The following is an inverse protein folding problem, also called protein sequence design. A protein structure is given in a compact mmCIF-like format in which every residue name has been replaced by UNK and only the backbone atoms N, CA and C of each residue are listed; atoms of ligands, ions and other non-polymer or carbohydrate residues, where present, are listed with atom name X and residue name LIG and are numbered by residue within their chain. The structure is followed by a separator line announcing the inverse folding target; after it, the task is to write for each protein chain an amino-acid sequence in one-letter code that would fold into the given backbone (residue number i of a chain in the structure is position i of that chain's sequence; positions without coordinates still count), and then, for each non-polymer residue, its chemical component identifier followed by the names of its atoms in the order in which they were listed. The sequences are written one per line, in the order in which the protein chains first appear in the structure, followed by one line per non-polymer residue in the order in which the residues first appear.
data_IF_950453566796
#
_entry.id   IF_950453566796
#
_cell.length_a   1.000
_cell.length_b   1.000
_cell.length_c   1.000
_cell.angle_alpha   90.00
_cell.angle_beta   90.00
_cell.angle_gamma   90.00
#
_symmetry.space_group_name_H-M   'P 1'
#
loop_
_entity.id
_entity.type
_entity.pdbx_description
1 polymer ?
#
# COMPACT_ATOMS: atom_id res chain seq x y z
N UNK A 1 -13.28 1.94 23.58
CA UNK A 1 -12.77 0.36 24.03
C UNK A 1 -13.74 -0.74 23.71
N UNK A 2 -15.10 -0.64 24.00
CA UNK A 2 -16.09 -1.17 24.09
C UNK A 2 -16.74 -1.25 22.44
N UNK A 3 -16.92 -0.43 21.56
CA UNK A 3 -16.72 0.10 20.46
C UNK A 3 -15.57 -0.81 19.35
N UNK A 4 -14.57 -0.42 19.97
CA UNK A 4 -13.58 -1.80 18.63
C UNK A 4 -14.12 -2.83 18.83
N UNK A 5 -14.46 -3.21 20.25
CA UNK A 5 -14.25 -4.69 20.33
C UNK A 5 -16.11 -5.16 19.31
N UNK A 6 -17.00 -4.46 19.64
CA UNK A 6 -18.22 -4.44 18.71
C UNK A 6 -18.47 -4.54 16.69
N UNK A 7 -17.17 -3.64 16.80
CA UNK A 7 -16.47 -3.97 15.46
C UNK A 7 -15.87 -5.14 15.31
N UNK A 8 -14.99 -5.45 15.62
CA UNK A 8 -14.45 -6.81 15.41
C UNK A 8 -15.33 -7.22 15.51
N UNK A 9 -16.17 -8.12 16.67
CA UNK A 9 -17.00 -9.03 16.78
C UNK A 9 -18.14 -8.93 15.66
N UNK A 10 -18.63 -7.84 15.01
CA UNK A 10 -19.35 -7.61 13.77
C UNK A 10 -18.71 -8.19 12.84
N UNK A 11 -17.54 -7.66 12.02
CA UNK A 11 -16.74 -8.60 11.00
C UNK A 11 -16.47 -9.03 10.76
N UNK A 12 -16.37 -10.79 11.69
CA UNK A 12 -15.63 -12.08 11.87
C UNK A 12 -16.58 -12.58 10.92
N UNK A 13 -18.10 -12.63 10.60
CA UNK A 13 -18.92 -13.71 9.68
C UNK A 13 -18.47 -13.11 8.22
N UNK A 14 -18.22 -11.79 8.34
CA UNK A 14 -17.70 -11.07 6.79
C UNK A 14 -16.05 -12.15 6.54
N UNK A 15 -15.51 -12.24 6.99
CA UNK A 15 -14.11 -12.47 7.44
C UNK A 15 -14.49 -14.42 6.67
N UNK A 16 -15.20 -14.64 7.38
CA UNK A 16 -15.76 -15.71 6.79
C UNK A 16 -16.33 -16.18 5.32
N UNK A 17 -16.26 -15.44 4.72
CA UNK A 17 -16.84 -15.95 3.25
C UNK A 17 -15.64 -15.83 2.26
N UNK A 18 -14.42 -15.24 2.76
CA UNK A 18 -12.93 -15.79 2.15
C UNK A 18 -12.93 -17.13 2.08
N UNK A 19 -12.96 -17.59 1.11
CA UNK A 19 -13.21 -18.68 0.62
C UNK A 19 -12.12 -19.56 0.22
N UNK A 20 -10.31 -18.75 0.52
CA UNK A 20 -9.42 -18.71 0.09
C UNK A 20 -8.55 -19.13 1.89
N UNK A 21 -9.41 -18.82 3.09
CA UNK A 21 -8.99 -18.66 4.39
C UNK A 21 -7.92 -19.34 4.50
N UNK A 22 -8.16 -20.55 4.49
CA UNK A 22 -7.53 -22.11 4.93
C UNK A 22 -6.00 -22.19 4.08
N UNK A 23 -5.95 -21.61 2.87
CA UNK A 23 -4.91 -21.37 2.00
C UNK A 23 -3.65 -20.13 2.45
N UNK A 24 -4.74 -19.16 2.98
CA UNK A 24 -4.00 -18.20 3.21
C UNK A 24 -3.28 -18.38 4.59
N UNK A 25 -3.63 -19.41 5.29
CA UNK A 25 -3.16 -19.62 6.83
C UNK A 25 -1.75 -20.76 6.66
N UNK A 26 -2.54 -21.46 5.84
CA UNK A 26 -1.09 -22.61 5.51
C UNK A 26 -1.00 -23.06 3.69
N UNK A 27 -0.29 -21.40 3.21
CA UNK A 27 -0.03 -21.83 1.58
C UNK A 27 1.16 -22.49 1.69
N UNK A 28 1.18 -23.25 -0.19
CA UNK A 28 1.86 -24.26 -0.21
C UNK A 28 3.44 -23.26 -0.65
N UNK A 29 4.32 -24.08 -0.13
CA UNK A 29 6.14 -23.53 -0.21
C UNK A 29 6.38 -22.18 -1.47
N UNK A 30 5.50 -22.96 -2.68
CA UNK A 30 5.84 -22.02 -3.86
C UNK A 30 4.99 -21.08 -4.12
N UNK A 31 3.99 -20.45 -3.04
CA UNK A 31 3.65 -19.18 -3.02
C UNK A 31 4.59 -18.28 -2.34
N UNK A 32 3.83 -16.80 -3.32
CA UNK A 32 5.33 -16.03 -3.02
C UNK A 32 4.90 -15.06 -1.70
N UNK A 33 3.91 -15.33 -1.08
CA UNK A 33 3.86 -14.46 0.31
C UNK A 33 3.34 -15.49 2.02
N UNK A 34 4.14 -15.15 3.07
CA UNK A 34 4.03 -15.83 3.82
C UNK A 34 2.74 -16.94 4.43
N UNK A 35 2.20 -17.60 5.22
CA UNK A 35 0.89 -18.06 5.87
C UNK A 35 1.13 -16.72 6.26
N UNK A 36 -0.81 -16.74 6.88
CA UNK A 36 -0.98 -15.63 7.13
C UNK A 36 -2.51 -16.02 7.75
N UNK A 37 -3.03 -16.65 8.76
CA UNK A 37 -4.29 -16.38 10.12
C UNK A 37 -4.92 -15.30 10.32
N UNK A 38 -6.04 -15.04 9.38
CA UNK A 38 -6.63 -14.17 9.60
C UNK A 38 -7.73 -13.80 10.57
N UNK A 39 -7.72 -15.41 11.21
CA UNK A 39 -9.20 -15.40 12.30
C UNK A 39 -8.19 -15.10 13.66
N UNK A 40 -7.03 -15.82 13.79
CA UNK A 40 -5.56 -16.03 14.74
C UNK A 40 -5.67 -14.42 15.06
N UNK A 41 -5.57 -13.80 14.05
CA UNK A 41 -5.09 -11.83 13.67
C UNK A 41 -6.06 -11.71 14.01
N UNK A 42 -6.97 -11.35 13.83
CA UNK A 42 -8.18 -10.74 14.29
C UNK A 42 -8.08 -10.98 15.92
N UNK A 43 -8.50 -11.53 16.60
CA UNK A 43 -8.29 -12.37 17.72
C UNK A 43 -7.42 -11.89 18.58
N UNK A 44 -5.67 -11.85 18.03
CA UNK A 44 -4.98 -10.71 18.50
C UNK A 44 -5.27 -9.39 18.60
N UNK A 45 -5.60 -8.87 17.29
CA UNK A 45 -6.21 -7.32 17.65
C UNK A 45 -7.43 -7.34 18.65
N UNK A 46 -8.11 -7.99 19.13
CA UNK A 46 -9.50 -7.81 19.74
C UNK A 46 -8.81 -8.12 21.11
N UNK A 47 -7.98 -9.14 21.47
CA UNK A 47 -6.93 -8.77 22.82
C UNK A 47 -6.12 -7.98 22.93
N UNK A 48 -5.70 -7.65 21.91
CA UNK A 48 -5.39 -6.10 22.03
C UNK A 48 -5.80 -4.55 22.30
N UNK A 49 -7.02 -4.73 22.38
CA UNK A 49 -7.98 -3.77 22.16
C UNK A 49 -8.53 -3.77 24.03
N UNK A 50 -8.81 -5.01 24.73
CA UNK A 50 -9.21 -5.46 25.76
C UNK A 50 -8.18 -4.94 26.56
N UNK A 51 -6.94 -5.01 25.95
CA UNK A 51 -5.94 -4.91 26.72
C UNK A 51 -5.17 -3.25 26.87
N UNK A 52 -5.83 -3.03 25.62
CA UNK A 52 -5.52 -1.12 25.92
C UNK A 52 -4.40 -0.88 25.30
N UNK A 53 -3.89 -1.60 24.56
CA UNK A 53 -2.53 -2.06 23.76
C UNK A 53 -2.31 -0.73 23.21
N UNK A 54 -3.33 0.16 22.13
CA UNK A 54 -3.93 0.70 21.78
C UNK A 54 -3.85 2.10 22.12
N UNK A 55 -2.69 3.10 21.43
CA UNK A 55 -2.65 4.71 22.50
C UNK A 55 -3.82 5.47 21.78
N UNK A 56 -4.53 5.20 20.43
CA UNK A 56 -5.55 6.13 19.84
C UNK A 56 -6.32 5.19 19.24
N UNK A 57 -7.52 5.81 17.93
CA UNK A 57 -8.46 5.23 17.16
C UNK A 57 -7.32 5.16 15.91
N UNK A 58 -6.17 5.49 15.66
CA UNK A 58 -5.68 5.78 14.25
C UNK A 58 -4.81 4.18 14.73
N UNK A 59 -4.08 3.75 15.80
CA UNK A 59 -3.02 3.07 16.19
C UNK A 59 -3.69 1.56 15.99
N UNK A 60 -5.11 1.70 16.61
CA UNK A 60 -6.19 0.30 16.33
C UNK A 60 -6.80 -0.04 14.61
N UNK A 61 -6.99 1.13 14.25
CA UNK A 61 -7.47 0.80 12.71
C UNK A 61 -6.55 0.64 11.60
N UNK A 62 -5.32 1.18 12.42
CA UNK A 62 -3.76 0.85 11.17
C UNK A 62 -3.23 -0.36 11.84
N UNK A 63 -3.74 -0.71 13.00
CA UNK A 63 -3.13 -2.47 13.44
C UNK A 63 -3.87 -3.31 12.91
N UNK A 64 -5.31 -3.14 12.87
CA UNK A 64 -6.60 -4.00 12.43
C UNK A 64 -6.21 -4.36 10.73
N UNK A 65 -6.12 -3.36 10.40
CA UNK A 65 -5.81 -3.61 8.76
C UNK A 65 -4.66 -4.56 8.11
N UNK A 66 -3.39 -3.85 9.36
CA UNK A 66 -2.48 -4.72 8.82
C UNK A 66 -2.10 -6.18 9.04
N UNK A 67 -2.83 -6.23 10.38
CA UNK A 67 -2.68 -7.66 10.57
C UNK A 67 -4.10 -8.80 9.83
N UNK A 68 -5.40 -8.02 9.43
CA UNK A 68 -6.52 -8.93 8.87
C UNK A 68 -6.51 -8.52 7.53
N UNK A 69 -6.31 -7.75 6.95
CA UNK A 69 -6.44 -7.10 5.52
C UNK A 69 -5.51 -7.05 4.80
N UNK A 70 -4.42 -6.43 4.96
CA UNK A 70 -3.09 -6.01 4.19
C UNK A 70 -2.46 -7.16 3.88
N UNK A 71 -1.86 -8.39 4.80
CA UNK A 71 -1.42 -9.66 4.10
C UNK A 71 -2.28 -10.35 3.30
N UNK A 72 -3.26 -10.35 3.02
CA UNK A 72 -4.36 -11.33 2.18
C UNK A 72 -3.75 -11.23 0.31
N UNK A 73 -3.34 -10.05 0.17
CA UNK A 73 -2.88 -9.44 -1.34
C UNK A 73 -4.21 -9.59 -1.73
N UNK A 74 -5.01 -9.06 -1.83
CA UNK A 74 -6.17 -9.79 -2.10
C UNK A 74 -6.98 -8.05 -2.67
N UNK A 75 -7.39 -8.43 -4.16
CA UNK A 75 -8.39 -7.15 -4.45
C UNK A 75 -9.42 -7.46 -3.76
N UNK A 76 -10.27 -8.46 -3.37
CA UNK A 76 -11.62 -8.69 -3.59
C UNK A 76 -11.71 -8.93 -2.16
N UNK A 77 -10.54 -9.08 -1.10
CA UNK A 77 -11.10 -9.01 0.46
C UNK A 77 -10.14 -7.87 1.13
N UNK A 78 -11.10 -7.24 1.50
CA UNK A 78 -10.48 -5.55 1.94
C UNK A 78 -11.63 -4.67 2.48
N UNK A 79 -11.33 -4.00 3.62
CA UNK A 79 -11.91 -3.51 4.68
C UNK A 79 -11.63 -1.65 4.69
N UNK A 80 -12.27 -1.05 4.63
CA UNK A 80 -11.31 0.21 4.99
C UNK A 80 -12.27 0.64 6.19
N UNK A 81 -11.27 0.33 6.78
CA UNK A 81 -11.39 1.56 8.46
C UNK A 81 -12.15 2.89 7.83
N UNK A 82 -13.07 3.21 8.96
CA UNK A 82 -13.41 4.32 8.56
C UNK A 82 -12.80 5.69 8.98
N UNK A 83 -12.24 5.75 9.98
CA UNK A 83 -10.65 6.82 10.53
C UNK A 83 -9.68 6.57 9.22
N UNK A 84 -9.36 5.54 8.75
CA UNK A 84 -8.47 5.64 7.76
C UNK A 84 -8.62 5.74 6.16
N UNK A 85 -9.83 5.72 6.14
CA UNK A 85 -10.81 5.90 5.05
C UNK A 85 -10.92 7.31 4.28
N UNK A 86 -12.14 7.99 5.38
CA UNK A 86 -12.39 8.98 5.60
C UNK A 86 -11.76 10.22 6.24
N UNK A 87 -11.23 10.19 7.49
CA UNK A 87 -9.87 11.37 7.45
C UNK A 87 -8.68 11.54 7.15
N UNK A 88 -7.74 10.41 7.42
CA UNK A 88 -6.56 10.24 6.63
C UNK A 88 -5.93 9.15 5.45
N UNK A 89 -5.83 10.13 4.43
CA UNK A 89 -5.03 9.39 3.06
C UNK A 89 -3.70 10.26 2.63
N UNK A 90 -2.86 9.23 2.54
CA UNK A 90 -1.59 9.70 2.24
C UNK A 90 -1.54 9.06 0.58
N UNK A 91 -0.99 10.06 0.11
CA UNK A 91 -0.28 10.25 -1.47
C UNK A 91 0.37 10.81 -1.60
N UNK A 92 1.33 10.45 -2.71
CA UNK A 92 2.42 10.66 -3.22
C UNK A 92 2.04 11.45 -4.46
N UNK A 93 2.37 13.01 -4.76
CA UNK A 93 1.96 13.62 -5.71
C UNK A 93 2.74 13.28 -6.96
N UNK A 94 3.73 11.97 -6.80
CA UNK A 94 4.15 11.50 -8.02
C UNK A 94 4.58 10.23 -8.17
N UNK A 95 4.33 10.12 -9.72
CA UNK A 95 4.25 8.95 -10.52
C UNK A 95 5.79 8.49 -10.74
N UNK A 96 6.52 6.94 -10.60
CA UNK A 96 7.62 5.94 -11.38
C UNK A 96 6.86 5.95 -12.14
N UNK A 97 8.24 5.62 -13.06
CA UNK A 97 7.90 4.35 -14.41
C UNK A 97 9.32 3.79 -14.32
N UNK A 98 9.05 2.45 -14.93
CA UNK A 98 10.66 1.17 -14.62
C UNK A 98 10.32 1.65 -16.37
N UNK A 99 11.61 1.43 -16.91
CA UNK A 99 12.11 1.80 -18.14
C UNK A 99 13.30 1.04 -18.41
N UNK A 100 13.66 -0.12 -19.61
CA UNK A 100 14.55 -0.27 -20.06
C UNK A 100 15.03 0.07 -20.87
N UNK A 101 16.04 0.88 -21.48
CA UNK A 101 16.63 2.07 -22.26
C UNK A 101 17.12 1.22 -23.83
N UNK A 102 16.30 -0.21 -23.71
CA UNK A 102 17.28 -0.79 -25.15
C UNK A 102 16.17 -1.91 -25.45
N UNK A 103 15.91 -2.26 -24.43
CA UNK A 103 14.47 -3.40 -24.21
C UNK A 103 15.23 -4.63 -24.09
N UNK A 104 16.46 -4.60 -23.44
CA UNK A 104 17.65 -5.94 -23.17
C UNK A 104 17.48 -5.82 -21.42
N UNK A 105 18.28 -4.30 -21.65
CA UNK A 105 18.97 -3.91 -20.41
C UNK A 105 17.89 -3.93 -18.63
N UNK A 106 18.90 -4.08 -17.98
CA UNK A 106 17.31 -4.79 -16.78
C UNK A 106 16.71 -3.01 -16.79
N UNK A 107 15.44 -2.96 -16.18
CA UNK A 107 15.06 -1.64 -15.87
C UNK A 107 15.31 -0.64 -14.91
N UNK A 108 15.31 0.41 -15.48
CA UNK A 108 15.61 1.44 -14.50
C UNK A 108 14.75 2.62 -13.91
N UNK A 109 14.40 2.83 -12.68
CA UNK A 109 13.28 3.47 -12.16
C UNK A 109 13.68 4.65 -12.45
N UNK A 110 12.43 6.07 -12.94
CA UNK A 110 13.10 7.06 -13.01
C UNK A 110 11.25 7.73 -12.71
N UNK A 111 11.54 9.19 -12.60
CA UNK A 111 10.35 10.02 -12.10
C UNK A 111 9.55 10.00 -13.58
N UNK A 112 7.90 9.59 -13.38
CA UNK A 112 7.14 10.10 -15.24
C UNK A 112 7.15 10.84 -15.62
N UNK A 113 7.13 12.29 -14.67
CA UNK A 113 7.20 13.69 -15.46
C UNK A 113 8.90 13.71 -16.29
N UNK A 114 9.78 13.55 -15.50
CA UNK A 114 11.05 13.64 -15.87
C UNK A 114 11.13 12.95 -17.74
N UNK A 115 10.84 11.63 -17.85
CA UNK A 115 10.24 11.06 -18.66
C UNK A 115 9.98 11.60 -19.73
N UNK A 116 8.88 12.31 -19.85
CA UNK A 116 7.90 13.20 -20.40
C UNK A 116 8.34 14.43 -21.02
N UNK A 117 9.46 15.05 -19.72
CA UNK A 117 9.74 15.78 -20.32
C UNK A 117 10.95 15.56 -21.63
N UNK A 118 11.64 14.64 -20.74
CA UNK A 118 12.81 14.24 -22.44
C UNK A 118 13.25 12.39 -21.47
N UNK A 119 12.59 11.90 -22.44
CA UNK A 119 13.65 10.32 -21.61
C UNK A 119 14.77 10.73 -22.11
N UNK A 120 15.48 10.74 -22.72
CA UNK A 120 17.20 10.78 -22.93
C UNK A 120 18.00 11.43 -21.49
N UNK A 121 17.34 12.64 -20.78
CA UNK A 121 18.08 13.46 -19.66
C UNK A 121 17.59 12.58 -18.31
N UNK A 122 15.97 12.24 -18.74
CA UNK A 122 15.63 11.60 -17.39
C UNK A 122 16.30 10.78 -16.52
N UNK A 123 16.55 11.46 -15.42
CA UNK A 123 17.82 10.10 -14.69
C UNK A 123 17.08 9.03 -13.77
N UNK A 124 18.17 8.01 -13.40
CA UNK A 124 17.22 7.14 -12.71
C UNK A 124 17.52 7.10 -11.12
N UNK A 125 16.30 7.34 -10.50
CA UNK A 125 15.96 7.08 -9.39
C UNK A 125 16.81 5.79 -8.36
N UNK A 126 18.01 6.08 -7.81
CA UNK A 126 18.48 5.17 -7.06
C UNK A 126 18.33 4.89 -5.75
N UNK A 127 17.83 5.51 -4.83
CA UNK A 127 17.21 5.75 -3.82
C UNK A 127 15.51 6.49 -3.15
N UNK A 128 15.16 5.56 -2.57
CA UNK A 128 13.54 6.07 -1.81
C UNK A 128 13.72 5.81 -0.57
N UNK A 129 13.67 7.69 -0.01
CA UNK A 129 14.12 7.49 1.64
C UNK A 129 15.38 6.76 2.24
N UNK A 130 16.36 6.69 1.40
CA UNK A 130 17.67 6.35 1.68
C UNK A 130 17.72 4.98 1.95
N UNK A 131 17.13 4.15 1.11
CA UNK A 131 16.53 2.75 0.95
C UNK A 131 16.83 2.82 -0.33
N UNK A 132 17.43 1.52 -0.92
CA UNK A 132 17.68 1.13 -2.83
C UNK A 132 16.08 1.02 -3.10
N UNK A 133 16.08 1.76 -4.37
CA UNK A 133 14.63 2.36 -4.52
C UNK A 133 13.55 1.13 -5.28
N UNK A 134 14.36 0.39 -5.71
CA UNK A 134 13.70 -1.52 -5.85
C UNK A 134 13.12 -1.63 -4.84
N UNK A 135 13.91 -1.88 -3.68
CA UNK A 135 13.82 -2.87 -2.61
C UNK A 135 12.42 -2.17 -1.47
N UNK A 136 12.67 -0.35 -1.80
CA UNK A 136 11.56 0.46 -1.21
C UNK A 136 10.55 0.14 -2.12
N UNK A 137 10.05 -0.19 -3.08
CA UNK A 137 9.17 -0.12 -3.94
C UNK A 137 8.50 -2.03 -3.55
N UNK A 138 9.51 -2.70 -3.89
CA UNK A 138 9.22 -4.32 -3.37
C UNK A 138 8.18 -4.43 -1.62
N UNK A 139 9.20 -3.51 -0.47
CA UNK A 139 8.57 -3.43 0.52
C UNK A 139 7.21 -2.64 0.76
N UNK A 140 7.02 -1.99 -0.32
CA UNK A 140 5.81 -1.37 -0.29
C UNK A 140 4.21 -1.88 -1.03
N UNK A 141 4.88 -2.69 -1.95
CA UNK A 141 3.70 -3.44 -2.91
C UNK A 141 3.81 -4.83 -1.49
N UNK A 142 4.71 -5.23 -1.35
CA UNK A 142 4.63 -6.65 -0.52
C UNK A 142 3.79 -5.88 1.14
N UNK A 143 3.79 -4.84 1.54
CA UNK A 143 3.16 -4.36 2.82
C UNK A 143 1.80 -4.20 2.54
N UNK A 144 1.16 -4.12 1.22
CA UNK A 144 -0.59 -4.24 0.99
C UNK A 144 -0.52 -3.80 -0.47
N UNK A 145 -1.23 -4.41 -1.17
CA UNK A 145 -1.51 -4.44 -2.07
C UNK A 145 -2.65 -5.90 -3.14
N UNK A 146 -3.25 -5.64 -3.89
CA UNK A 146 -4.41 -6.29 -4.23
C UNK A 146 -4.28 -7.70 -5.23
N UNK A 147 -2.87 -7.55 -5.01
CA UNK A 147 -2.62 -8.63 -6.47
C UNK A 147 -1.60 -10.02 -5.36
N UNK A 148 -2.41 -11.20 -5.59
CA UNK A 148 -1.55 -12.50 -4.36
C UNK A 148 -0.52 -12.92 -5.39
N UNK A 149 0.01 -12.42 -6.45
CA UNK A 149 1.46 -12.67 -7.26
C UNK A 149 1.83 -11.51 -6.48
N UNK A 150 3.60 -11.89 -6.35
CA UNK A 150 4.02 -10.68 -6.25
C UNK A 150 5.12 -9.56 -7.23
N UNK A 151 5.11 -10.21 -8.54
CA UNK A 151 5.82 -9.92 -9.71
C UNK A 151 4.57 -8.79 -10.02
N UNK A 152 3.03 -8.97 -9.92
CA UNK A 152 2.08 -8.46 -10.41
C UNK A 152 1.91 -7.00 -9.44
N UNK A 153 2.13 -7.04 -8.02
CA UNK A 153 2.09 -6.11 -7.10
C UNK A 153 3.45 -5.32 -6.87
N UNK A 154 4.56 -5.86 -7.22
CA UNK A 154 5.57 -4.48 -7.86
C UNK A 154 5.40 -3.86 -9.13
N UNK A 155 4.74 -4.73 -10.05
CA UNK A 155 4.23 -3.82 -11.81
C UNK A 155 3.87 -2.92 -11.31
N UNK A 156 2.46 -2.74 -10.56
CA UNK A 156 0.95 -2.49 -10.09
C UNK A 156 1.63 -0.50 -9.94
N UNK A 157 3.15 -0.71 -8.93
CA UNK A 157 3.53 0.15 -8.21
C UNK A 157 3.99 1.23 -9.61
N UNK A 158 4.49 1.04 -10.78
CA UNK A 158 4.64 1.90 -11.85
C UNK A 158 2.92 2.27 -12.59
N UNK A 159 3.74 3.70 -13.07
CA UNK A 159 2.90 4.21 -14.42
C UNK A 159 3.47 3.55 -15.64
N UNK A 160 2.27 3.19 -16.57
CA UNK A 160 2.39 2.46 -17.74
C UNK A 160 1.19 3.32 -18.96
N UNK A 161 1.22 2.86 -19.98
CA UNK A 161 -0.03 3.39 -20.89
C UNK A 161 -1.07 2.45 -20.68
N UNK A 162 -0.89 0.86 -20.18
CA UNK A 162 -1.73 0.35 -19.85
C UNK A 162 -2.91 1.13 -18.62
N UNK A 163 -2.27 1.48 -17.40
CA UNK A 163 -2.49 2.17 -16.27
C UNK A 163 -3.11 2.90 -16.66
N UNK A 164 -2.37 4.56 -17.09
CA UNK A 164 -3.24 5.50 -17.74
C UNK A 164 -4.47 5.22 -18.47
N UNK A 165 -4.68 4.06 -19.60
CA UNK A 165 -5.84 4.01 -19.95
C UNK A 165 -6.78 3.90 -19.36
N UNK A 166 -6.98 3.07 -17.90
CA UNK A 166 -7.91 2.80 -16.98
C UNK A 166 -7.99 4.17 -15.85
N UNK A 167 -7.28 5.46 -16.54
CA UNK A 167 -7.02 6.44 -15.03
C UNK A 167 -6.21 6.48 -14.21
N UNK A 168 -5.45 4.88 -14.12
CA UNK A 168 -4.57 5.30 -12.95
C UNK A 168 -2.89 5.68 -12.89
N UNK A 169 -2.50 6.26 -12.54
CA UNK A 169 -1.11 6.37 -12.22
C UNK A 169 0.07 5.83 -11.53
N UNK A 170 -0.22 4.69 -11.28
CA UNK A 170 0.52 3.75 -10.97
C UNK A 170 0.68 3.65 -9.02
N UNK A 171 0.60 2.48 -8.27
CA UNK A 171 0.14 2.25 -6.87
C UNK A 171 1.29 3.09 -6.26
N UNK A 172 2.28 3.70 -6.25
CA UNK A 172 3.40 4.37 -6.22
C UNK A 172 2.68 5.70 -5.12
N UNK A 173 1.85 5.97 -5.88
CA UNK A 173 1.29 7.40 -5.46
C UNK A 173 0.43 7.10 -4.32
N UNK A 174 0.08 5.79 -3.52
CA UNK A 174 -0.68 5.39 -2.65
C UNK A 174 -1.76 4.97 -3.13
N UNK A 175 -2.04 3.46 -3.47
CA UNK A 175 -2.97 2.47 -3.63
C UNK A 175 -3.16 2.11 -2.38
N UNK A 176 -3.15 0.76 -1.85
CA UNK A 176 -3.71 -0.36 -1.12
C UNK A 176 -2.43 -0.07 0.10
N UNK A 177 -1.35 0.63 -0.12
CA UNK A 177 -0.74 1.10 1.36
C UNK A 177 -1.17 2.45 1.34
N UNK A 178 -1.80 3.50 1.07
CA UNK A 178 -1.93 4.70 1.06
C UNK A 178 -2.67 4.54 2.86
N UNK A 179 -3.30 3.52 3.42
CA UNK A 179 -3.86 3.30 4.71
C UNK A 179 -2.44 3.72 5.98
N UNK A 180 -1.18 3.34 5.51
CA UNK A 180 -0.02 3.72 6.38
C UNK A 180 0.50 4.76 6.16
N UNK A 181 0.49 5.42 7.13
CA UNK A 181 1.48 6.58 7.50
C UNK A 181 2.83 6.53 6.85
N UNK A 182 3.23 7.14 5.83
CA UNK A 182 4.62 6.81 5.34
C UNK A 182 5.65 7.60 5.59
N UNK A 183 5.71 8.50 6.65
CA UNK A 183 5.96 9.92 7.00
C UNK A 183 5.47 10.91 6.53
N UNK A 184 6.30 12.28 6.99
CA UNK A 184 6.16 13.74 5.80
C UNK A 184 6.80 13.85 4.65
N UNK A 185 7.43 13.14 4.10
CA UNK A 185 8.34 12.74 3.21
C UNK A 185 8.81 11.90 2.12
N UNK A 186 8.61 11.56 1.46
CA UNK A 186 9.20 11.02 0.28
C UNK A 186 10.56 11.61 -0.70
N UNK A 187 11.56 11.21 0.02
CA UNK A 187 12.95 11.72 -0.54
C UNK A 187 13.71 10.58 -1.98
N UNK A 188 13.68 11.49 -2.90
CA UNK A 188 13.78 10.54 -4.32
C UNK A 188 15.59 10.77 -4.63
N UNK A 189 16.43 9.89 -4.32
CA UNK A 189 17.71 10.06 -4.74
C UNK A 189 18.09 9.93 -6.09
N UNK A 190 18.40 10.65 -6.95
CA UNK A 190 18.94 10.44 -8.41
C UNK A 190 20.23 9.46 -8.53
N UNK A 191 20.71 9.02 -9.82
CA UNK A 191 22.18 8.63 -10.08
C UNK A 191 22.93 9.91 -9.84
N UNK A 192 22.35 11.04 -10.23
CA UNK A 192 23.76 11.96 -10.44
C UNK A 192 23.53 12.81 -8.47
N UNK A 193 23.54 11.77 -7.83
CA UNK A 193 23.48 12.51 -6.20
C UNK A 193 22.45 13.06 -5.69
N UNK A 194 21.69 13.90 -6.86
CA UNK A 194 20.65 15.31 -6.59
C UNK A 194 19.57 14.14 -5.91
N UNK A 195 18.38 15.05 -4.56
CA UNK A 195 18.12 14.87 -4.04
C UNK A 195 16.84 15.65 -3.81
N UNK A 196 16.07 15.64 -4.80
CA UNK A 196 14.72 16.43 -4.50
C UNK A 196 13.71 15.31 -3.44
N UNK A 197 12.74 16.70 -2.73
CA UNK A 197 12.28 16.42 -1.40
C UNK A 197 10.41 16.84 -1.60
N UNK A 198 9.89 15.84 -1.81
CA UNK A 198 8.41 15.38 -2.03
C UNK A 198 7.72 15.23 -0.74
N UNK A 199 6.46 16.44 -0.93
CA UNK A 199 5.69 16.53 0.79
C UNK A 199 4.62 15.02 0.54
N UNK A 200 4.21 15.20 1.25
CA UNK A 200 3.07 13.98 1.30
C UNK A 200 1.62 15.46 1.31
N UNK A 201 0.69 15.04 0.47
CA UNK A 201 -0.41 15.83 0.71
C UNK A 201 -1.26 15.52 1.42
N UNK A 202 -2.12 15.23 2.44
CA UNK A 202 -3.34 15.11 3.24
C UNK A 202 -4.45 15.14 2.42
N UNK A 203 -4.71 14.50 1.42
CA UNK A 203 -6.01 14.85 0.81
C UNK A 203 -7.25 14.14 1.66
N UNK A 204 -7.96 15.49 2.42
CA UNK A 204 -9.36 15.30 3.33
C UNK A 204 -10.19 15.15 2.34
N UNK A 205 -10.97 13.88 2.18
CA UNK A 205 -12.33 13.30 1.46
C UNK A 205 -13.19 14.86 1.92
N UNK A 206 -14.05 14.98 0.44
CA UNK A 206 -14.58 16.16 0.61
C UNK A 206 -15.73 15.92 1.57
N UNK A 207 -16.85 17.58 2.09
CA UNK A 207 -17.80 17.49 3.52
C UNK A 207 -18.75 16.74 2.94
N UNK A 208 -19.32 15.51 4.01
CA UNK A 208 -20.22 14.79 3.41
C UNK A 208 -21.43 16.05 3.16
N UNK A 209 -22.44 15.71 2.08
CA UNK A 209 -22.99 16.66 1.91
C UNK A 209 -24.11 16.55 3.28
N UNK A 210 -24.35 17.48 4.25
CA UNK A 210 -25.22 17.50 5.15
C UNK A 210 -27.01 17.68 4.22
N UNK A 211 -27.69 17.17 3.90
CA UNK A 211 -28.84 16.78 3.49
C UNK A 211 -29.57 15.87 4.53
N UNK A 212 -30.18 16.17 5.68
CA UNK A 212 -31.57 15.56 5.78
C UNK A 212 -32.90 16.22 5.15
#
# INVERSE_FOLDING_TARGET
QHEAVQLIDAIEPYLEWQSDAAYKKDPPGSYFYPGFDIFGNLAKVRSNVQAGKYSNEFDFQTDLYKQVWAPGHDGHFYFKPDLLHRAFRWYRNVSIVSISENGEALPTIKLQTDVLANPKTAQAITKINGINATKYIENTANAASSFHDADASYNSMFWSKPTAAQGNVGDFVGAYSFLFYPGDTTNLTYANGFVPLFRFSLLQPPPIPTQL
#
